data_IF_101229234129
#
_entry.id   IF_101229234129
#
_cell.length_a   1.000
_cell.length_b   1.000
_cell.length_c   1.000
_cell.angle_alpha   90.00
_cell.angle_beta   90.00
_cell.angle_gamma   90.00
#
_symmetry.space_group_name_H-M   'P 1'
#
loop_
_entity.id
_entity.type
_entity.pdbx_description
1 polymer ?
#
# COMPACT_ATOMS: atom_id res chain seq x y z
N UNK A 1 -3.61 -7.62 -17.70
CA UNK A 1 -4.29 -6.91 -16.61
C UNK A 1 -5.57 -5.71 -17.19
N UNK A 2 -5.50 -4.91 -17.71
CA UNK A 2 -6.66 -3.65 -17.93
C UNK A 2 -8.11 -4.14 -18.23
N UNK A 3 -8.23 -5.49 -19.04
CA UNK A 3 -9.59 -6.19 -19.61
C UNK A 3 -9.92 -7.01 -18.14
N UNK A 4 -8.96 -7.82 -17.24
CA UNK A 4 -9.71 -8.04 -16.28
C UNK A 4 -9.83 -7.36 -15.33
N UNK A 5 -9.11 -6.38 -14.38
CA UNK A 5 -9.57 -5.01 -13.99
C UNK A 5 -10.89 -4.69 -14.27
N UNK A 6 -11.49 -3.90 -15.24
CA UNK A 6 -12.69 -3.64 -16.12
C UNK A 6 -13.57 -4.97 -16.16
N UNK A 7 -13.36 -5.88 -16.04
CA UNK A 7 -14.07 -7.19 -15.96
C UNK A 7 -14.34 -7.22 -14.36
N UNK A 8 -13.89 -6.48 -13.40
CA UNK A 8 -14.69 -6.63 -12.42
C UNK A 8 -14.99 -5.49 -12.12
N UNK A 9 -15.08 -4.58 -12.53
CA UNK A 9 -15.78 -3.38 -12.73
C UNK A 9 -15.48 -1.63 -12.04
N UNK A 10 -13.87 -1.85 -12.34
CA UNK A 10 -12.99 -0.77 -12.44
C UNK A 10 -12.84 0.14 -12.66
N UNK A 11 -13.08 1.29 -13.22
CA UNK A 11 -12.70 1.89 -14.01
C UNK A 11 -10.90 2.34 -14.13
N UNK A 12 -10.14 2.37 -15.53
CA UNK A 12 -8.78 2.23 -15.40
C UNK A 12 -8.43 3.09 -16.46
N UNK A 13 -7.22 3.93 -16.14
CA UNK A 13 -6.95 4.48 -16.89
C UNK A 13 -5.33 4.46 -16.91
N UNK A 14 -4.78 4.20 -18.51
CA UNK A 14 -3.59 4.10 -18.69
C UNK A 14 -2.48 4.87 -19.17
N UNK A 15 -1.33 4.66 -18.76
CA UNK A 15 -0.04 5.67 -19.06
C UNK A 15 1.18 4.79 -19.40
N UNK A 16 1.86 5.46 -20.56
CA UNK A 16 2.85 5.08 -20.77
C UNK A 16 4.57 5.03 -20.85
N UNK A 17 4.28 6.14 -19.62
CA UNK A 17 5.60 6.48 -18.98
C UNK A 17 5.17 7.31 -17.54
N UNK A 18 5.77 7.68 -17.05
CA UNK A 18 6.07 8.86 -15.59
C UNK A 18 5.61 9.90 -15.29
N UNK A 19 5.38 10.93 -16.71
CA UNK A 19 4.84 12.09 -16.70
C UNK A 19 3.34 12.32 -17.10
N UNK A 20 3.39 10.89 -17.93
CA UNK A 20 1.88 10.74 -18.45
C UNK A 20 1.13 10.11 -17.51
N UNK A 21 1.66 9.11 -16.80
CA UNK A 21 0.68 8.94 -15.00
C UNK A 21 0.57 9.52 -14.42
N UNK A 22 1.51 10.93 -13.70
CA UNK A 22 1.23 12.18 -13.36
C UNK A 22 0.17 12.77 -13.84
N UNK A 23 0.17 13.33 -15.16
CA UNK A 23 -0.76 13.81 -15.63
C UNK A 23 -2.55 13.67 -15.76
N UNK A 24 -2.36 11.86 -15.71
CA UNK A 24 -3.58 11.52 -15.24
C UNK A 24 -3.78 11.68 -13.64
N UNK A 25 -3.05 11.40 -13.24
CA UNK A 25 -3.28 11.56 -11.33
C UNK A 25 -3.63 13.02 -10.99
N UNK A 26 -3.20 14.03 -11.51
CA UNK A 26 -3.58 15.13 -11.72
C UNK A 26 -4.71 15.59 -11.79
N UNK A 27 -5.57 14.71 -13.15
CA UNK A 27 -6.77 15.07 -13.68
C UNK A 27 -7.65 14.14 -13.27
N UNK A 28 -7.64 13.13 -13.00
CA UNK A 28 -9.06 12.24 -12.46
C UNK A 28 -8.72 11.43 -11.02
N UNK A 29 -9.67 10.96 -10.21
CA UNK A 29 -10.00 10.71 -9.33
C UNK A 29 -9.18 9.13 -9.16
N UNK A 30 -7.94 8.58 -8.66
CA UNK A 30 -7.38 7.74 -8.50
C UNK A 30 -7.64 7.01 -7.36
N UNK A 31 -7.85 6.06 -6.72
CA UNK A 31 -8.17 5.69 -5.91
C UNK A 31 -6.77 4.23 -5.50
N UNK A 32 -6.34 4.31 -6.62
CA UNK A 32 -4.84 3.22 -6.33
C UNK A 32 -4.19 2.85 -7.92
N UNK A 33 -2.65 3.23 -7.39
CA UNK A 33 -2.01 3.16 -8.55
C UNK A 33 -1.24 1.58 -8.70
N UNK A 34 -0.71 1.18 -10.20
CA UNK A 34 -0.14 0.44 -10.60
C UNK A 34 0.80 0.74 -11.38
N UNK A 35 2.34 0.46 -10.85
CA UNK A 35 3.52 1.45 -11.55
C UNK A 35 4.48 0.28 -11.69
N UNK A 36 5.07 0.25 -13.48
CA UNK A 36 6.15 -0.38 -13.27
C UNK A 36 7.25 0.16 -12.59
N UNK A 37 7.92 -0.29 -12.34
CA UNK A 37 9.62 0.13 -11.71
C UNK A 37 10.30 0.61 -13.07
N UNK A 38 10.45 -0.02 -14.23
CA UNK A 38 11.03 0.25 -15.58
C UNK A 38 10.83 0.58 -16.47
N UNK A 39 10.06 2.09 -16.08
CA UNK A 39 9.55 3.16 -17.37
C UNK A 39 10.51 3.77 -17.96
N UNK A 40 10.40 4.43 -19.12
CA UNK A 40 11.39 4.92 -19.96
C UNK A 40 11.30 6.64 -19.11
N UNK A 41 11.95 6.96 -18.80
CA UNK A 41 12.85 8.45 -18.62
C UNK A 41 12.30 8.26 -17.22
N UNK A 42 10.99 8.98 -16.77
CA UNK A 42 11.06 8.94 -15.22
C UNK A 42 9.92 7.23 -14.60
N UNK A 43 10.90 6.62 -13.76
CA UNK A 43 10.91 5.61 -13.46
C UNK A 43 9.83 5.67 -12.32
N UNK A 44 8.71 4.78 -11.98
CA UNK A 44 7.80 4.03 -10.91
C UNK A 44 8.40 4.56 -9.39
N UNK A 45 9.43 4.66 -8.98
CA UNK A 45 10.01 5.24 -8.10
C UNK A 45 10.16 6.82 -7.85
N UNK A 46 9.86 7.10 -8.58
CA UNK A 46 9.91 8.68 -9.18
C UNK A 46 8.60 9.06 -9.05
N UNK A 47 7.78 8.48 -10.03
CA UNK A 47 6.58 8.32 -9.77
C UNK A 47 5.41 8.24 -8.40
N UNK A 48 6.04 7.31 -7.83
CA UNK A 48 5.53 7.11 -6.50
C UNK A 48 5.82 8.46 -5.70
N UNK A 49 7.17 8.45 -5.66
CA UNK A 49 7.23 9.55 -4.28
C UNK A 49 7.05 10.90 -4.98
N UNK A 50 6.79 11.34 -5.93
CA UNK A 50 6.07 12.17 -6.12
C UNK A 50 4.30 12.26 -6.11
N UNK A 51 3.49 11.02 -6.33
CA UNK A 51 2.13 11.10 -5.43
C UNK A 51 2.58 11.11 -3.70
N UNK A 52 3.00 10.48 -3.51
CA UNK A 52 3.00 10.88 -1.91
C UNK A 52 2.97 12.32 -1.07
N UNK A 53 4.01 12.72 -2.09
CA UNK A 53 3.70 14.50 -1.97
C UNK A 53 2.42 14.55 -1.81
N UNK A 54 1.01 14.23 -2.21
CA UNK A 54 0.40 14.65 -2.09
C UNK A 54 -1.15 14.05 -2.15
N UNK A 55 -0.69 12.68 -1.70
CA UNK A 55 -1.74 11.58 -2.14
C UNK A 55 -1.23 10.44 -1.11
N UNK A 56 -2.22 9.60 -0.09
CA UNK A 56 -2.01 8.28 0.59
C UNK A 56 -2.45 7.49 -0.21
N UNK A 57 -3.14 7.27 -1.75
CA UNK A 57 -3.67 6.28 -2.39
C UNK A 57 -2.12 5.12 -2.15
N UNK A 58 -3.01 3.82 -1.90
CA UNK A 58 -2.46 2.76 -2.20
C UNK A 58 -1.60 2.91 -3.42
N UNK A 59 -0.04 1.94 -3.50
CA UNK A 59 0.12 2.12 -4.98
C UNK A 59 0.74 0.66 -4.94
N UNK A 60 0.46 -0.47 -5.96
CA UNK A 60 1.55 -1.30 -5.93
C UNK A 60 3.04 -1.51 -7.45
N UNK A 61 4.12 -1.54 -6.96
CA UNK A 61 4.95 -1.48 -7.93
C UNK A 61 5.10 -2.63 -8.61
N UNK A 62 5.28 -2.95 -9.66
CA UNK A 62 6.19 -4.12 -10.50
C UNK A 62 7.00 -4.37 -10.98
N UNK A 63 7.84 -4.96 -10.16
CA UNK A 63 8.93 -5.42 -10.47
C UNK A 63 9.61 -6.59 -11.09
N UNK A 64 11.31 -6.62 -11.41
CA UNK A 64 11.84 -7.29 -12.17
C UNK A 64 12.32 -8.51 -11.33
N UNK A 65 12.12 -9.76 -11.34
CA UNK A 65 12.37 -10.51 -10.39
C UNK A 65 13.78 -11.34 -9.93
N UNK A 66 14.74 -10.03 -10.28
CA UNK A 66 16.08 -10.01 -9.76
C UNK A 66 16.94 -9.53 -9.00
N UNK A 67 15.78 -8.13 -8.22
CA UNK A 67 16.51 -7.71 -7.21
C UNK A 67 15.69 -7.36 -6.50
N UNK A 68 16.52 -8.40 -4.99
CA UNK A 68 16.51 -8.56 -3.54
C UNK A 68 16.55 -7.01 -3.01
N UNK A 69 17.70 -6.45 -4.07
CA UNK A 69 17.87 -4.87 -3.81
C UNK A 69 16.51 -3.54 -3.83
N UNK A 70 15.69 -3.98 -5.11
CA UNK A 70 14.24 -3.50 -5.25
C UNK A 70 13.47 -3.37 -4.12
N UNK A 71 13.32 -4.72 -3.66
CA UNK A 71 12.44 -4.98 -2.64
C UNK A 71 12.31 -4.03 -1.30
N UNK A 72 13.61 -3.94 -0.73
CA UNK A 72 14.14 -3.17 0.27
C UNK A 72 13.96 -1.83 0.13
N UNK A 73 14.56 -1.14 -1.05
CA UNK A 73 14.23 0.23 -1.81
C UNK A 73 12.95 0.08 -1.66
N UNK A 74 12.02 -0.75 -2.48
CA UNK A 74 10.57 -0.16 -2.57
C UNK A 74 9.69 0.16 -1.16
N UNK A 75 10.31 -0.34 0.03
CA UNK A 75 9.81 0.01 1.27
C UNK A 75 10.03 1.31 1.80
N UNK A 76 11.47 1.59 1.24
CA UNK A 76 11.79 3.16 1.15
C UNK A 76 11.34 4.15 0.33
N UNK A 77 10.68 3.90 -0.42
CA UNK A 77 9.99 4.94 -1.50
C UNK A 77 8.47 4.65 -1.46
N UNK A 78 7.84 4.42 0.08
CA UNK A 78 6.60 4.41 -0.14
C UNK A 78 5.19 3.84 -0.81
N UNK A 79 6.14 3.03 -1.25
CA UNK A 79 4.73 1.65 -2.31
C UNK A 79 4.45 0.97 -1.23
N UNK A 80 3.05 0.74 -1.12
CA UNK A 80 1.92 -0.40 -0.21
C UNK A 80 2.25 -2.07 -1.00
N UNK A 81 2.98 -2.12 -1.86
CA UNK A 81 2.53 -3.54 -2.24
C UNK A 81 3.54 -3.66 -3.17
N UNK A 82 4.52 -4.91 -3.17
CA UNK A 82 5.17 -5.55 -4.86
C UNK A 82 4.71 -6.20 -4.90
N UNK A 83 4.99 -6.35 -6.89
CA UNK A 83 4.37 -7.83 -7.48
C UNK A 83 5.85 -8.06 -8.63
N UNK A 84 6.05 -9.18 -8.62
CA UNK A 84 7.18 -9.88 -9.39
C UNK A 84 6.91 -10.24 -10.59
N UNK A 85 7.54 -9.71 -12.02
CA UNK A 85 7.29 -10.06 -13.19
C UNK A 85 8.05 -11.30 -13.40
N UNK A 86 7.77 -12.54 -13.84
CA UNK A 86 6.02 -12.36 -14.58
C UNK A 86 5.07 -12.74 -13.19
N UNK A 87 4.53 -12.05 -13.44
CA UNK A 87 3.07 -12.05 -12.58
C UNK A 87 1.66 -13.02 -13.14
N UNK A 88 0.56 -13.54 -12.33
CA UNK A 88 -0.79 -13.85 -12.88
C UNK A 88 -1.17 -12.88 -12.19
N UNK A 89 -1.98 -12.82 -13.50
CA UNK A 89 -3.64 -11.51 -13.45
C UNK A 89 -4.20 -11.94 -12.21
N UNK A 90 -4.74 -13.51 -11.77
CA UNK A 90 -5.86 -13.22 -10.47
C UNK A 90 -5.29 -12.71 -9.14
N UNK A 91 -3.38 -12.77 -9.58
CA UNK A 91 -2.44 -12.58 -8.25
C UNK A 91 -2.75 -10.96 -8.11
N UNK A 92 -2.26 -9.98 -9.01
CA UNK A 92 -2.76 -9.26 -9.19
C UNK A 92 -3.55 -8.48 -8.63
N UNK A 93 -5.05 -8.40 -9.04
CA UNK A 93 -6.18 -8.79 -8.74
C UNK A 93 -6.91 -8.52 -7.44
N UNK A 94 -5.70 -9.85 -6.76
CA UNK A 94 -6.44 -10.33 -5.68
C UNK A 94 -5.66 -8.95 -4.21
N UNK A 95 -4.80 -8.50 -5.14
CA UNK A 95 -3.85 -7.49 -4.34
C UNK A 95 -4.29 -6.34 -4.84
N UNK A 96 -4.81 -5.96 -5.68
CA UNK A 96 -5.77 -4.58 -5.69
C UNK A 96 -6.69 -4.76 -5.10
N UNK A 97 -7.77 -5.55 -4.97
CA UNK A 97 -8.71 -6.09 -4.02
C UNK A 97 -8.69 -5.84 -2.54
N UNK A 98 -7.53 -6.35 -2.07
CA UNK A 98 -7.12 -5.98 -0.61
C UNK A 98 -6.49 -4.62 -0.34
N UNK A 99 -5.90 -4.02 -1.44
CA UNK A 99 -5.07 -2.84 -1.32
C UNK A 99 -6.57 -1.71 -1.17
N UNK A 100 -7.63 -1.82 -1.84
CA UNK A 100 -8.77 -0.72 -2.27
C UNK A 100 -9.60 -1.28 -1.29
N UNK A 101 -10.22 -2.55 -0.80
CA UNK A 101 -10.51 -2.75 0.61
C UNK A 101 -10.04 -2.04 1.86
N UNK A 102 -8.75 -1.84 1.92
CA UNK A 102 -7.80 -1.18 2.89
C UNK A 102 -8.19 0.09 3.18
N UNK A 103 -7.88 0.42 1.87
CA UNK A 103 -8.83 2.11 1.37
C UNK A 103 -9.96 2.81 1.56
N UNK A 104 -10.64 1.70 1.27
CA UNK A 104 -12.38 2.17 1.49
C UNK A 104 -13.13 1.53 2.58
N UNK A 105 -11.90 0.72 3.29
CA UNK A 105 -12.66 0.78 4.23
C UNK A 105 -12.79 1.77 5.58
N UNK A 106 -12.39 3.31 5.10
CA UNK A 106 -12.29 4.32 5.89
C UNK A 106 -13.83 4.70 6.13
N UNK A 107 -14.76 4.03 6.12
CA UNK A 107 -16.54 4.43 6.20
C UNK A 107 -17.42 3.49 6.72
N UNK A 108 -16.53 2.53 7.00
CA UNK A 108 -17.77 1.19 7.32
C UNK A 108 -17.65 0.71 8.69
N UNK A 109 -18.88 1.14 9.81
CA UNK A 109 -19.05 1.00 10.77
C UNK A 109 -19.20 -0.63 10.88
N UNK A 110 -18.08 -1.37 11.84
CA UNK A 110 -18.49 -2.21 12.86
C UNK A 110 -17.52 -1.95 13.87
N UNK A 111 -17.82 -1.52 15.14
CA UNK A 111 -16.80 -1.22 16.28
C UNK A 111 -16.64 -2.37 17.41
N UNK A 112 -15.81 -3.47 17.21
CA UNK A 112 -15.53 -4.29 18.55
C UNK A 112 -14.54 -3.75 18.65
N UNK A 113 -14.01 -3.45 20.35
CA UNK A 113 -13.51 -2.78 21.53
C UNK A 113 -11.93 -3.10 21.42
N UNK A 114 -11.94 -3.90 20.38
CA UNK A 114 -10.15 -4.53 20.23
C UNK A 114 -9.55 -3.99 19.23
N UNK A 115 -10.51 -2.69 18.48
CA UNK A 115 -9.53 -2.10 16.93
C UNK A 115 -9.37 -1.01 17.29
N UNK A 116 -9.26 -0.30 18.71
CA UNK A 116 -8.90 0.76 19.14
C UNK A 116 -7.72 0.54 20.17
N UNK A 117 -6.56 1.12 19.77
CA UNK A 117 -5.64 1.55 20.50
C UNK A 117 -5.06 2.82 21.27
N UNK A 118 -5.17 3.05 22.30
CA UNK A 118 -4.70 4.15 23.09
C UNK A 118 -3.48 4.26 23.85
N UNK A 119 -1.97 4.79 23.42
CA UNK A 119 -1.17 4.59 24.44
C UNK A 119 -0.45 6.23 24.53
N UNK A 120 -0.32 6.87 25.84
CA UNK A 120 0.05 7.67 25.75
C UNK A 120 -0.94 8.82 24.94
N UNK A 121 0.10 9.49 24.25
CA UNK A 121 -0.20 10.50 23.40
C UNK A 121 -1.06 9.83 21.81
N UNK A 122 -0.79 8.59 21.74
CA UNK A 122 -1.36 7.92 20.09
C UNK A 122 -2.17 7.37 20.36
N UNK A 123 -3.57 8.04 19.53
CA UNK A 123 -4.53 7.12 19.48
C UNK A 123 -5.00 6.70 18.12
N UNK A 124 -5.15 5.07 17.89
CA UNK A 124 -5.40 4.48 16.66
C UNK A 124 -7.22 3.59 16.69
N UNK A 125 -7.56 4.20 15.63
CA UNK A 125 -8.73 3.22 15.66
C UNK A 125 -8.68 2.64 14.04
N UNK A 126 -8.56 1.03 14.05
CA UNK A 126 -8.23 0.31 13.22
C UNK A 126 -10.29 0.23 11.99
N UNK A 127 -10.96 0.72 12.93
CA UNK A 127 -12.18 0.42 11.79
C UNK A 127 -12.37 1.62 11.36
N UNK A 128 -11.95 2.62 11.46
CA UNK A 128 -11.68 4.33 10.68
C UNK A 128 -10.53 4.15 10.43
N UNK A 129 -9.60 3.76 10.11
CA UNK A 129 -7.98 4.16 9.74
C UNK A 129 -7.62 5.19 10.28
N UNK A 130 -8.33 6.00 11.26
CA UNK A 130 -7.62 6.74 12.03
C UNK A 130 -6.68 7.09 13.18
N UNK A 131 -5.45 8.08 12.79
CA UNK A 131 -4.77 8.29 13.95
C UNK A 131 -4.66 9.46 14.24
N UNK A 132 -4.35 9.58 15.27
CA UNK A 132 -4.26 11.11 15.80
C UNK A 132 -2.51 10.58 16.98
N UNK A 133 -1.78 12.13 16.98
CA UNK A 133 -0.75 12.25 17.65
C UNK A 133 -1.00 13.67 18.39
N UNK A 134 -0.76 13.25 19.91
CA UNK A 134 -1.24 14.47 20.66
C UNK A 134 -1.99 15.32 20.29
N UNK A 135 -3.20 14.30 20.07
CA UNK A 135 -4.68 15.26 19.71
C UNK A 135 -4.66 15.50 18.41
N UNK A 136 -3.72 15.61 17.38
CA UNK A 136 -3.91 16.34 16.20
C UNK A 136 -3.99 14.84 15.06
N UNK A 137 -4.42 15.04 13.91
CA UNK A 137 -4.90 14.01 12.98
C UNK A 137 -3.63 13.75 12.68
N UNK A 138 -3.01 12.46 11.95
CA UNK A 138 -1.83 12.29 11.59
C UNK A 138 -2.38 11.33 9.94
N UNK A 139 -1.84 11.57 8.83
CA UNK A 139 -2.48 10.70 7.83
C UNK A 139 -0.79 9.75 7.09
N UNK A 140 -1.68 8.49 7.61
CA UNK A 140 -0.85 7.35 6.91
C UNK A 140 -1.32 6.57 5.07
N UNK A 141 -0.10 6.43 4.81
CA UNK A 141 -0.71 5.44 4.22
C UNK A 141 -1.61 3.79 4.12
N UNK A 142 -2.57 3.24 4.00
CA UNK A 142 -2.60 2.33 4.70
C UNK A 142 -1.52 1.05 5.33
N UNK A 143 -0.78 0.54 4.60
CA UNK A 143 0.25 -0.33 5.24
C UNK A 143 0.90 0.80 6.16
N UNK A 144 1.25 2.11 6.38
CA UNK A 144 2.31 2.70 7.48
C UNK A 144 1.12 2.84 8.56
N UNK A 145 -0.36 2.50 8.16
CA UNK A 145 -1.37 2.57 9.43
C UNK A 145 -0.94 0.94 9.73
N UNK A 146 -1.13 -0.02 8.68
CA UNK A 146 -1.29 -1.61 9.55
C UNK A 146 -0.16 -1.73 10.45
N UNK A 147 1.33 -1.35 9.78
CA UNK A 147 2.70 -1.46 10.95
C UNK A 147 2.79 -0.98 11.61
N UNK A 148 1.92 0.31 12.26
CA UNK A 148 2.18 1.02 13.20
C UNK A 148 1.10 0.41 14.14
N UNK A 149 -0.37 -0.05 13.57
CA UNK A 149 -1.76 -0.44 14.65
C UNK A 149 -1.12 -1.94 15.47
N UNK A 150 0.00 -2.61 14.39
CA UNK A 150 0.60 -4.13 14.36
C UNK A 150 1.29 -3.93 15.72
N UNK A 151 2.40 -2.70 15.47
CA UNK A 151 3.30 -2.54 16.68
C UNK A 151 2.55 -1.93 18.04
N UNK A 152 1.50 -0.86 17.93
CA UNK A 152 1.23 -0.78 18.80
C UNK A 152 -0.09 -1.25 19.53
N UNK A 153 -0.50 -2.22 19.10
CA UNK A 153 -1.52 -3.76 19.87
C UNK A 153 -0.65 -4.31 20.47
N UNK A 154 0.37 -4.59 20.39
CA UNK A 154 1.63 -5.59 21.45
C UNK A 154 2.56 -4.24 22.10
N UNK A 155 2.45 -3.37 22.94
CA UNK A 155 3.36 -2.49 23.49
C UNK A 155 4.53 -3.94 24.43
N UNK A 156 5.70 -3.72 24.48
CA UNK A 156 6.92 -4.59 24.71
C UNK A 156 6.99 -5.50 23.58
N UNK A 157 6.76 -5.65 22.53
CA UNK A 157 7.34 -6.78 21.67
C UNK A 157 7.93 -6.34 20.51
N UNK A 158 9.33 -6.79 20.64
CA UNK A 158 9.66 -6.64 19.48
C UNK A 158 9.47 -7.54 18.45
N UNK A 159 8.96 -6.97 17.60
CA UNK A 159 8.74 -7.84 15.76
C UNK A 159 10.07 -7.48 15.19
N UNK A 160 10.41 -9.24 14.43
CA UNK A 160 11.63 -9.28 12.97
C UNK A 160 10.79 -8.51 11.87
N UNK A 161 11.40 -8.21 11.16
CA UNK A 161 10.87 -7.87 9.86
C UNK A 161 10.36 -8.60 8.92
N UNK A 162 10.16 -10.09 9.22
CA UNK A 162 9.64 -11.14 8.76
C UNK A 162 8.20 -11.16 9.22
N UNK A 163 8.19 -11.33 10.80
CA UNK A 163 6.98 -10.89 11.61
C UNK A 163 6.31 -9.91 10.71
N UNK A 164 6.77 -8.70 10.89
CA UNK A 164 5.77 -7.53 10.67
C UNK A 164 5.46 -8.03 9.06
N UNK A 165 6.14 -8.46 8.04
CA UNK A 165 5.49 -9.19 6.73
C UNK A 165 4.70 -9.92 6.58
N UNK A 166 4.99 -10.95 7.17
CA UNK A 166 4.07 -11.49 7.64
C UNK A 166 2.46 -11.00 8.19
N UNK A 167 2.55 -10.75 8.95
CA UNK A 167 1.32 -10.29 9.75
C UNK A 167 0.75 -8.93 8.43
N UNK A 168 1.62 -8.17 8.03
CA UNK A 168 0.55 -7.01 7.69
C UNK A 168 0.48 -7.40 5.96
N UNK A 169 1.03 -8.34 5.47
CA UNK A 169 0.49 -8.58 4.04
C UNK A 169 0.11 -10.17 4.28
N UNK A 170 0.15 -10.45 5.10
CA UNK A 170 -0.78 -11.86 5.16
C UNK A 170 -0.28 -12.55 4.39
N UNK A 171 1.58 -13.22 3.94
CA UNK A 171 2.14 -13.81 3.09
C UNK A 171 3.17 -14.68 4.14
N UNK A 172 3.15 -15.82 3.67
CA UNK A 172 4.27 -16.55 4.83
C UNK A 172 5.92 -16.02 3.66
N UNK A 173 6.55 -15.89 4.40
CA UNK A 173 8.16 -15.76 4.18
C UNK A 173 8.57 -17.11 4.03
N UNK A 174 8.66 -17.80 2.74
CA UNK A 174 9.43 -18.68 2.39
C UNK A 174 11.15 -18.25 2.46
N UNK A 175 11.78 -18.96 3.53
CA UNK A 175 13.46 -18.99 3.47
C UNK A 175 13.16 -19.87 2.29
N UNK A 176 14.41 -19.56 1.45
CA UNK A 176 14.91 -19.94 0.30
C UNK A 176 16.22 -20.76 0.81
N UNK A 177 15.84 -22.03 0.81
CA UNK A 177 16.99 -23.13 0.91
C UNK A 177 17.48 -22.90 0.13
#
# INVERSE_FOLDING_TARGET
VEIHLKGEGYQVYKAYNGKEALEIFDAEEIDLAILDIMMPGMDGNEVCAKIRQTSTIPIIMLSAKDSESDKVSGLVNGADDYVTKPFNTSELIARVNSQLRRYHSFGGVESKTSDVVNIENLWMDKSLHEVKAYGNPVKLTPIEFDILFLMASHPNKVFSTDEIFERVWNEKVYEAN
#
